data_IF_363729155226
#
_entry.id   IF_363729155226
#
_cell.length_a   1.000
_cell.length_b   1.000
_cell.length_c   1.000
_cell.angle_alpha   90.00
_cell.angle_beta   90.00
_cell.angle_gamma   90.00
#
_symmetry.space_group_name_H-M   'P 1'
#
loop_
_entity.id
_entity.type
_entity.pdbx_description
1 polymer ?
#
# COMPACT_ATOMS: atom_id res chain seq x y z
N UNK A 1 3.97 -0.35 9.85
CA UNK A 1 3.31 -1.29 9.02
C UNK A 1 2.85 -2.09 9.10
N UNK A 2 1.65 -2.88 8.80
CA UNK A 2 1.97 -4.62 8.48
C UNK A 2 1.35 -4.29 7.14
N UNK A 3 1.80 -5.84 6.43
CA UNK A 3 1.36 -6.48 4.92
C UNK A 3 0.97 -7.88 5.43
N UNK A 4 -0.48 -7.96 4.59
CA UNK A 4 -0.69 -9.19 4.42
C UNK A 4 -1.31 -9.78 2.77
N UNK A 5 -0.52 -10.83 2.38
CA UNK A 5 -0.66 -10.58 0.96
C UNK A 5 -1.87 -12.33 0.73
N UNK A 6 -2.57 -12.02 0.07
CA UNK A 6 -3.40 -13.51 -0.06
C UNK A 6 -3.47 -13.73 -1.42
N UNK A 7 -2.59 -14.85 -1.62
CA UNK A 7 -2.72 -15.53 -3.41
C UNK A 7 -3.42 -16.45 -3.76
N UNK A 8 -3.51 -16.89 -5.16
CA UNK A 8 -4.18 -17.80 -5.78
C UNK A 8 -3.27 -19.03 -5.55
N UNK A 9 -3.73 -20.16 -5.99
CA UNK A 9 -3.39 -21.40 -5.84
C UNK A 9 -1.56 -21.29 -6.59
N UNK A 10 -1.72 -21.01 -7.72
CA UNK A 10 -0.85 -20.74 -8.53
C UNK A 10 -0.02 -19.38 -7.94
N UNK A 11 -0.12 -18.88 -7.00
CA UNK A 11 1.22 -17.53 -6.38
C UNK A 11 0.59 -16.35 -7.14
N UNK A 12 -0.38 -16.07 -7.96
CA UNK A 12 -0.94 -14.67 -8.26
C UNK A 12 -1.94 -14.37 -7.18
N UNK A 13 -1.39 -12.90 -6.95
CA UNK A 13 -1.66 -12.30 -6.08
C UNK A 13 -2.95 -11.41 -6.01
N UNK A 14 -4.03 -12.03 -5.24
CA UNK A 14 -4.93 -11.34 -5.56
C UNK A 14 -5.62 -10.39 -4.47
N UNK A 15 -5.16 -9.86 -3.38
CA UNK A 15 -5.61 -8.97 -2.52
C UNK A 15 -4.47 -8.84 -1.33
N UNK A 16 -4.15 -7.50 -1.19
CA UNK A 16 -3.22 -6.79 -0.92
C UNK A 16 -3.40 -5.75 0.61
N UNK A 17 -3.33 -6.50 1.61
CA UNK A 17 -4.08 -5.43 2.62
C UNK A 17 -2.98 -4.71 3.20
N UNK A 18 -3.09 -3.51 4.09
CA UNK A 18 -1.48 -2.85 4.32
C UNK A 18 -2.26 -1.89 5.90
N UNK A 19 -1.73 -2.36 6.57
CA UNK A 19 -2.19 -1.62 8.18
C UNK A 19 -1.20 -0.83 8.66
N UNK A 20 -1.27 0.55 8.56
CA UNK A 20 -1.06 1.90 9.74
C UNK A 20 -1.61 1.86 10.56
N UNK A 21 -0.79 1.64 11.76
CA UNK A 21 -1.42 2.21 12.86
C UNK A 21 -0.72 3.58 13.46
N UNK A 22 -1.57 4.44 13.87
CA UNK A 22 -1.55 5.70 14.25
C UNK A 22 -1.82 7.04 12.73
N UNK A 23 -2.09 6.31 11.80
CA UNK A 23 -2.18 7.18 10.60
C UNK A 23 -3.30 8.16 10.38
N UNK A 24 -4.27 7.86 11.06
CA UNK A 24 -5.43 8.05 11.98
C UNK A 24 -6.20 8.22 9.79
N UNK A 25 -6.77 9.51 9.19
CA UNK A 25 -7.57 9.58 7.98
C UNK A 25 -6.38 10.44 7.12
N UNK A 26 -5.34 10.13 7.78
CA UNK A 26 -4.40 10.76 6.67
C UNK A 26 -3.82 10.20 5.64
N UNK A 27 -3.31 10.18 4.29
CA UNK A 27 -2.94 9.40 3.36
C UNK A 27 -1.70 9.04 3.28
N UNK A 28 -1.36 7.41 3.65
CA UNK A 28 -0.49 7.01 4.01
C UNK A 28 1.56 7.40 2.66
N UNK A 29 2.06 7.64 3.26
CA UNK A 29 3.26 8.47 2.24
C UNK A 29 2.75 9.78 1.78
N UNK A 30 3.47 10.53 0.97
CA UNK A 30 3.40 11.65 0.45
C UNK A 30 4.14 12.30 0.62
N UNK A 31 4.94 13.71 0.11
CA UNK A 31 5.42 15.04 0.88
C UNK A 31 4.92 15.52 2.06
N UNK A 32 6.18 15.70 2.64
CA UNK A 32 6.25 16.66 3.94
C UNK A 32 4.97 17.46 3.83
N UNK A 33 5.09 18.41 2.94
CA UNK A 33 4.58 19.77 2.49
C UNK A 33 3.17 19.99 1.94
N UNK A 34 2.58 18.59 1.96
CA UNK A 34 1.54 18.22 1.60
C UNK A 34 0.29 18.02 2.87
N UNK A 35 -0.98 18.26 2.19
CA UNK A 35 -1.82 18.22 3.12
C UNK A 35 -2.68 17.00 3.27
N UNK A 36 -3.01 16.62 4.21
CA UNK A 36 -3.56 15.03 5.04
C UNK A 36 -2.80 14.16 4.60
N UNK A 37 -1.21 14.42 4.28
CA UNK A 37 -1.03 12.93 4.01
C UNK A 37 -0.15 12.77 5.56
N UNK A 38 0.47 11.37 5.56
CA UNK A 38 1.61 10.70 6.77
C UNK A 38 3.04 10.36 5.98
N UNK A 39 3.58 11.37 5.71
CA UNK A 39 5.06 10.91 5.37
C UNK A 39 5.91 10.19 5.84
N UNK A 40 5.61 9.81 6.89
CA UNK A 40 6.05 8.58 8.00
C UNK A 40 5.85 7.16 7.58
N UNK A 41 4.68 7.03 6.75
CA UNK A 41 3.82 5.87 6.26
C UNK A 41 4.24 5.53 4.71
N UNK A 42 4.45 4.41 4.38
CA UNK A 42 5.08 3.88 3.06
C UNK A 42 4.38 4.61 2.27
N UNK A 43 4.58 4.64 0.78
CA UNK A 43 3.95 5.36 -0.36
C UNK A 43 2.72 4.41 -1.06
N UNK A 44 1.49 4.70 -0.13
CA UNK A 44 0.49 3.86 -0.66
C UNK A 44 0.21 4.32 -1.94
N UNK A 45 0.13 4.89 -2.97
CA UNK A 45 0.33 5.14 -4.26
C UNK A 45 1.22 4.25 -5.17
N UNK A 46 2.28 4.80 -4.87
CA UNK A 46 3.65 3.73 -5.36
C UNK A 46 2.96 1.73 -5.19
N UNK A 47 3.10 1.91 -3.75
CA UNK A 47 1.88 0.30 -3.59
C UNK A 47 1.17 -0.18 -4.56
N UNK A 48 0.06 0.54 -4.95
CA UNK A 48 -0.81 0.51 -5.17
C UNK A 48 -0.74 -0.11 -6.88
N UNK A 49 0.02 0.99 -7.53
CA UNK A 49 0.54 0.97 -8.76
C UNK A 49 1.75 -0.18 -9.00
N UNK A 50 2.32 -0.21 -8.00
CA UNK A 50 3.43 -2.06 -8.01
C UNK A 50 2.64 -3.04 -8.20
N UNK A 51 1.33 -3.49 -7.42
CA UNK A 51 0.35 -4.47 -7.50
C UNK A 51 -0.84 -4.44 -8.48
N UNK A 52 -1.56 -3.01 -8.67
CA UNK A 52 -2.27 -3.24 -9.86
C UNK A 52 -1.74 -3.67 -11.27
N UNK A 53 -0.06 -3.22 -11.22
CA UNK A 53 0.62 -3.37 -12.77
C UNK A 53 1.54 -4.22 -12.46
N UNK A 54 1.01 -5.37 -11.87
CA UNK A 54 2.36 -6.42 -11.61
C UNK A 54 1.94 -7.42 -12.89
N UNK A 55 2.98 -7.70 -13.62
CA UNK A 55 2.31 -8.67 -15.16
C UNK A 55 1.95 -10.11 -13.98
N UNK A 56 0.89 -10.37 -14.72
CA UNK A 56 0.64 -11.77 -14.54
C UNK A 56 1.35 -12.77 -15.43
N UNK A 57 2.54 -13.11 -14.84
CA UNK A 57 3.43 -14.13 -15.99
C UNK A 57 2.99 -15.38 -15.72
#
# INVERSE_FOLDING_TARGET
YSRNLVEAADGTPLVESWRIEGAGHAWSGGRTEGSYTDPAGPDASAEMVRFFLHPRT
#
